data_IF_518786924238
#
_entry.id   IF_518786924238
#
_cell.length_a   1.000
_cell.length_b   1.000
_cell.length_c   1.000
_cell.angle_alpha   90.00
_cell.angle_beta   90.00
_cell.angle_gamma   90.00
#
_symmetry.space_group_name_H-M   'P 1'
#
loop_
_entity.id
_entity.type
_entity.pdbx_description
1 polymer ?
#
# COMPACT_ATOMS: atom_id res chain seq x y z
N UNK A 1 6.55 -2.10 12.89
CA UNK A 1 6.67 -1.09 13.33
C UNK A 1 6.80 -0.49 14.32
N UNK A 2 6.80 0.12 14.80
CA UNK A 2 7.13 0.58 16.68
C UNK A 2 5.58 0.92 16.97
N UNK A 3 5.43 1.15 17.96
CA UNK A 3 3.89 1.76 18.63
C UNK A 3 3.32 3.18 18.32
N UNK A 4 4.35 3.83 18.34
CA UNK A 4 4.72 5.22 18.23
C UNK A 4 4.03 5.86 16.63
N UNK A 5 4.98 4.89 15.89
CA UNK A 5 4.45 5.11 14.27
C UNK A 5 2.56 4.95 13.83
N UNK A 6 1.93 4.12 14.70
CA UNK A 6 0.79 3.64 14.36
C UNK A 6 -0.29 4.52 14.75
N UNK A 7 0.70 5.15 16.25
CA UNK A 7 -0.57 6.59 16.86
C UNK A 7 0.09 7.74 15.82
N UNK A 8 0.98 8.46 15.26
CA UNK A 8 0.86 9.37 14.38
C UNK A 8 0.39 8.85 12.89
N UNK A 9 0.36 7.62 12.24
CA UNK A 9 -0.15 7.16 11.35
C UNK A 9 -2.05 7.71 11.38
N UNK A 10 -2.23 6.59 12.70
CA UNK A 10 -3.69 7.30 12.62
C UNK A 10 -4.20 8.93 13.10
N UNK A 11 -3.15 9.64 13.85
CA UNK A 11 -3.61 11.22 13.56
C UNK A 11 -3.25 11.95 12.14
N UNK A 12 -2.68 11.20 11.43
CA UNK A 12 -2.28 11.92 10.00
C UNK A 12 -2.78 11.43 9.09
N UNK A 13 -2.88 9.88 8.71
CA UNK A 13 -3.95 9.26 7.68
C UNK A 13 -5.21 9.74 6.78
N UNK A 14 -6.09 10.59 7.56
CA UNK A 14 -6.94 11.05 7.73
C UNK A 14 -6.92 12.82 6.33
N UNK A 15 -5.81 13.36 6.74
CA UNK A 15 -6.14 14.46 6.06
C UNK A 15 -4.56 14.73 5.57
N UNK A 16 -3.12 14.04 5.81
CA UNK A 16 -1.68 14.37 5.87
C UNK A 16 -1.70 13.62 3.60
N UNK A 17 -1.55 14.49 3.26
CA UNK A 17 -1.11 14.47 1.65
C UNK A 17 -0.66 13.12 0.87
N UNK A 18 -0.11 12.68 1.44
CA UNK A 18 0.55 11.30 0.91
C UNK A 18 -0.18 9.77 2.00
N UNK A 19 -0.88 9.97 2.55
CA UNK A 19 -2.02 8.96 2.96
C UNK A 19 -3.27 8.75 2.25
N UNK A 20 -4.06 10.29 1.95
CA UNK A 20 -5.03 10.35 1.33
C UNK A 20 -4.85 10.11 -0.22
N UNK A 21 -3.63 10.64 -0.81
CA UNK A 21 -3.46 10.31 -2.11
C UNK A 21 -3.14 9.01 -2.73
N UNK A 22 -2.19 8.46 -1.59
CA UNK A 22 -2.17 6.72 -1.91
C UNK A 22 -3.67 5.98 -1.56
N UNK A 23 -4.12 6.45 -0.58
CA UNK A 23 -5.59 5.23 -0.47
C UNK A 23 -6.74 6.04 -1.69
N UNK A 24 -6.45 7.24 -2.08
CA UNK A 24 -7.79 7.34 -3.30
C UNK A 24 -6.92 7.36 -4.49
N UNK A 25 -5.80 6.77 -4.88
CA UNK A 25 -5.21 5.74 -5.91
C UNK A 25 -5.87 4.33 -6.04
N UNK A 26 -5.25 3.44 -4.85
CA UNK A 26 -5.66 2.93 -4.35
C UNK A 26 -7.22 2.16 -4.65
N UNK A 27 -8.27 3.34 -4.04
CA UNK A 27 -9.56 3.22 -3.84
C UNK A 27 -10.03 3.35 -5.68
N UNK A 28 -9.57 4.12 -6.59
CA UNK A 28 -9.77 4.39 -7.68
C UNK A 28 -9.47 3.16 -8.92
N UNK A 29 -8.21 2.46 -8.32
CA UNK A 29 -8.23 1.42 -9.31
C UNK A 29 -8.60 -0.18 -8.77
N UNK A 30 -9.22 -0.30 -7.72
CA UNK A 30 -10.07 -1.09 -7.22
C UNK A 30 -11.26 -0.87 -7.76
N UNK A 31 -11.86 0.51 -7.90
CA UNK A 31 -13.02 0.71 -8.33
C UNK A 31 -13.20 0.29 -10.16
N UNK A 32 -11.87 0.18 -10.78
CA UNK A 32 -12.07 0.21 -12.29
C UNK A 32 -11.60 -1.31 -12.50
N UNK A 33 -10.78 -2.39 -11.72
CA UNK A 33 -10.55 -3.08 -12.03
C UNK A 33 -11.16 -4.87 -11.16
N UNK A 34 -11.69 -4.43 -10.16
CA UNK A 34 -12.01 -5.58 -8.80
C UNK A 34 -13.72 -5.85 -9.23
N UNK A 35 -13.47 -6.80 -9.20
CA UNK A 35 -15.20 -7.57 -9.48
C UNK A 35 -16.00 -7.81 -8.06
N UNK A 36 -16.83 -7.70 -7.83
CA UNK A 36 -18.10 -7.36 -6.48
C UNK A 36 -17.41 -8.80 -5.72
N UNK A 37 -17.70 -8.21 -4.56
CA UNK A 37 -17.76 -9.37 -3.34
C UNK A 37 -16.60 -8.89 -2.23
N UNK A 38 -16.11 -9.89 -1.34
CA UNK A 38 -15.26 -9.67 -1.11
C UNK A 38 -13.56 -9.36 -0.73
N UNK A 39 -13.64 -8.24 0.19
CA UNK A 39 -12.10 -7.38 -0.15
C UNK A 39 -11.17 -8.28 1.37
N UNK A 40 -10.01 -8.11 0.89
CA UNK A 40 -9.16 -8.66 2.32
C UNK A 40 -8.22 -7.18 2.17
N UNK A 41 -7.70 -6.79 2.82
CA UNK A 41 -7.25 -5.73 3.36
C UNK A 41 -5.97 -6.57 4.17
N UNK A 42 -4.92 -6.50 3.36
CA UNK A 42 -3.65 -6.68 4.22
C UNK A 42 -2.76 -6.19 4.63
N UNK A 43 -2.27 -6.15 5.74
CA UNK A 43 -1.70 -4.95 6.39
C UNK A 43 -2.59 -3.34 6.34
N UNK A 44 -3.83 -3.82 6.90
CA UNK A 44 -4.92 -2.74 6.91
C UNK A 44 -4.82 -1.92 8.48
N UNK A 45 -3.68 -1.68 8.89
CA UNK A 45 -2.96 -0.94 9.93
C UNK A 45 -3.95 -0.05 10.60
N UNK A 46 -4.01 1.09 10.84
CA UNK A 46 -5.25 1.60 11.83
C UNK A 46 -6.76 1.60 11.11
N UNK A 47 -6.76 1.37 9.53
CA UNK A 47 -7.83 0.53 8.65
C UNK A 47 -8.24 2.06 8.07
N UNK A 48 -8.13 3.14 7.44
CA UNK A 48 -8.70 4.21 6.95
C UNK A 48 -9.43 3.62 5.46
N UNK A 49 -7.91 2.32 4.32
CA UNK A 49 -8.46 1.57 3.75
C UNK A 49 -9.68 1.18 3.56
N UNK A 50 -9.61 0.29 4.40
CA UNK A 50 -11.06 -0.72 4.44
C UNK A 50 -11.92 0.21 5.16
N UNK A 51 -12.15 1.31 5.97
CA UNK A 51 -13.38 1.84 6.18
C UNK A 51 -14.05 2.27 5.28
N UNK A 52 -12.74 3.11 3.99
CA UNK A 52 -13.25 3.85 2.81
C UNK A 52 -14.02 2.75 1.79
N UNK A 53 -13.59 1.70 1.56
CA UNK A 53 -13.85 0.29 0.84
C UNK A 53 -15.09 -0.65 1.46
N UNK A 54 -15.31 0.09 3.22
CA UNK A 54 -16.55 -0.63 3.60
C UNK A 54 -17.71 -0.26 3.24
N UNK A 55 -17.60 1.26 2.50
CA UNK A 55 -18.41 2.14 2.26
C UNK A 55 -19.66 1.50 0.45
N UNK A 56 -18.81 0.28 -0.62
CA UNK A 56 -19.29 -0.07 -1.41
C UNK A 56 -18.92 -2.06 -1.31
N UNK A 57 -18.08 -2.43 -0.68
CA UNK A 57 -18.03 -4.00 -0.43
C UNK A 57 -17.95 -3.93 0.71
N UNK A 58 -18.02 -5.78 1.05
CA UNK A 58 -17.58 -6.29 2.89
C UNK A 58 -15.85 -6.32 2.54
N UNK A 59 -15.53 -6.11 3.65
CA UNK A 59 -14.11 -5.95 4.06
C UNK A 59 -14.01 -6.21 5.19
N UNK A 60 -12.67 -7.42 4.92
CA UNK A 60 -12.16 -7.85 6.15
C UNK A 60 -10.50 -7.42 5.74
N UNK A 61 -10.12 -6.76 7.39
CA UNK A 61 -8.79 -6.36 7.55
C UNK A 61 -8.41 -6.88 8.10
N UNK A 62 -6.91 -7.16 7.88
CA UNK A 62 -6.09 -7.81 8.52
C UNK A 62 -4.67 -7.38 8.86
N UNK A 63 -4.34 -7.40 9.58
CA UNK A 63 -2.80 -7.11 10.36
C UNK A 63 -1.86 -7.77 11.31
N UNK A 64 -0.44 -7.53 11.21
CA UNK A 64 0.00 -8.73 12.12
C UNK A 64 0.05 -8.09 13.78
N UNK A 65 -0.15 -6.75 13.83
CA UNK A 65 -0.70 -5.83 15.27
C UNK A 65 -1.28 -5.76 15.63
N UNK A 66 -1.69 -6.33 16.78
CA UNK A 66 -3.38 -5.63 17.84
C UNK A 66 -3.43 -4.44 17.94
N UNK A 67 -2.33 -4.02 18.29
CA UNK A 67 -1.93 -2.31 18.27
C UNK A 67 -3.10 -1.30 17.15
N UNK A 68 -2.57 -1.98 15.80
CA UNK A 68 -3.54 -1.51 14.56
C UNK A 68 -4.49 -2.21 14.46
N UNK A 69 -5.41 -3.13 14.87
CA UNK A 69 -6.84 -3.91 14.47
C UNK A 69 -7.65 -2.66 15.80
N UNK A 70 -7.08 -2.73 16.68
CA UNK A 70 -7.83 -1.68 17.76
C UNK A 70 -7.82 0.04 17.18
N UNK A 71 -7.19 0.27 16.74
CA UNK A 71 -7.28 1.78 15.55
C UNK A 71 -8.13 1.44 14.62
N UNK A 72 -8.36 0.21 13.97
CA UNK A 72 -9.25 0.11 12.77
C UNK A 72 -10.58 -0.50 13.74
N UNK A 73 -11.02 -0.98 14.92
CA UNK A 73 -12.19 -1.24 15.46
C UNK A 73 -12.38 0.26 16.05
N UNK A 74 -11.94 1.02 16.17
CA UNK A 74 -12.06 2.38 16.45
C UNK A 74 -12.89 3.38 15.39
N UNK A 75 -12.49 2.70 14.76
CA UNK A 75 -13.27 2.88 12.87
C UNK A 75 -14.39 2.14 12.61
N UNK A 76 -15.04 1.86 13.14
CA UNK A 76 -15.74 0.80 13.30
C UNK A 76 -16.13 -0.59 12.53
N UNK A 77 -14.74 -0.32 12.13
CA UNK A 77 -14.83 -2.07 11.36
C UNK A 77 -15.06 -3.15 12.38
N UNK A 78 -15.33 -3.92 12.40
CA UNK A 78 -15.89 -5.34 12.71
C UNK A 78 -15.43 -6.49 12.18
N UNK A 79 -14.90 -6.60 10.83
CA UNK A 79 -14.48 -7.93 10.17
C UNK A 79 -12.39 -8.06 10.20
N UNK A 80 -12.04 -7.79 11.29
CA UNK A 80 -10.82 -7.65 12.01
C UNK A 80 -9.92 -9.20 12.46
N UNK A 81 -8.91 -9.37 11.96
CA UNK A 81 -7.80 -10.48 11.62
C UNK A 81 -6.58 -9.71 12.28
N UNK A 82 -6.49 -10.81 13.37
CA UNK A 82 -4.30 -10.68 13.67
C UNK A 82 -3.98 -11.87 13.06
N UNK A 83 -3.15 -11.48 12.23
CA UNK A 83 -2.38 -12.70 10.94
C UNK A 83 -1.30 -12.30 10.50
N UNK A 84 -0.49 -13.14 9.87
CA UNK A 84 0.72 -13.07 9.19
C UNK A 84 0.39 -13.05 7.49
N UNK A 85 0.93 -11.61 7.54
CA UNK A 85 0.53 -11.47 5.54
C UNK A 85 1.16 -12.56 4.46
N UNK A 86 2.44 -13.35 5.13
CA UNK A 86 2.71 -14.58 4.55
C UNK A 86 2.41 -15.95 4.60
N UNK A 87 1.17 -15.95 5.68
CA UNK A 87 0.43 -16.73 5.87
C UNK A 87 -0.92 -16.67 6.63
N UNK A 88 -2.06 -16.69 4.84
CA UNK A 88 -3.33 -15.83 5.40
C UNK A 88 -4.13 -16.72 5.85
N UNK A 89 -5.05 -16.75 6.88
CA UNK A 89 -5.96 -17.61 8.02
C UNK A 89 -7.55 -17.42 7.01
N UNK A 90 -7.05 -17.60 5.45
CA UNK A 90 -8.28 -17.73 4.83
C UNK A 90 -8.65 -18.25 3.58
N UNK A 91 -9.16 -19.13 3.22
CA UNK A 91 -9.32 -20.24 2.53
C UNK A 91 -9.00 -19.40 1.24
N UNK A 92 -8.86 -20.91 0.35
CA UNK A 92 -8.13 -20.60 -1.24
C UNK A 92 -9.44 -20.03 -1.85
N UNK A 93 -9.45 -19.08 -2.99
CA UNK A 93 -10.87 -19.16 -3.61
C UNK A 93 -11.58 -18.11 -3.25
N UNK A 94 -11.30 -17.65 -2.33
CA UNK A 94 -12.55 -17.09 -1.45
C UNK A 94 -12.89 -15.57 -0.85
N UNK A 95 -11.74 -15.06 -1.97
CA UNK A 95 -12.29 -13.44 -1.61
C UNK A 95 -11.92 -13.04 -3.55
N UNK A 96 -12.94 -11.84 -3.57
CA UNK A 96 -12.94 -10.68 -4.92
C UNK A 96 -11.66 -10.43 -5.05
N UNK A 97 -11.09 -9.57 -3.74
CA UNK A 97 -10.30 -8.97 -3.65
C UNK A 97 -9.26 -9.16 -2.37
N UNK A 98 -8.10 -8.81 -3.26
CA UNK A 98 -6.83 -8.38 -1.84
C UNK A 98 -6.06 -7.11 -2.34
N UNK A 99 -6.27 -6.18 -1.14
CA UNK A 99 -5.38 -5.23 -1.24
C UNK A 99 -4.64 -4.74 -0.04
N UNK A 100 -3.47 -5.10 -0.63
CA UNK A 100 -2.11 -4.95 0.00
C UNK A 100 -1.15 -3.13 0.04
N UNK A 101 -1.06 -2.23 0.64
CA UNK A 101 -0.51 -1.41 0.71
C UNK A 101 0.54 -0.41 1.66
N UNK A 102 1.64 -0.43 1.12
CA UNK A 102 2.88 -0.60 1.42
C UNK A 102 3.30 -1.83 2.79
N UNK A 103 3.20 -2.77 2.73
CA UNK A 103 2.83 -4.38 3.59
C UNK A 103 3.82 -5.11 3.07
N UNK A 104 4.19 -4.98 1.97
CA UNK A 104 4.74 -6.54 1.32
C UNK A 104 6.47 -6.29 1.57
N UNK A 105 7.32 -5.38 1.79
CA UNK A 105 8.21 -5.06 2.18
C UNK A 105 8.65 -5.08 3.41
N UNK A 106 7.30 -5.48 4.15
CA UNK A 106 7.64 -5.61 5.88
C UNK A 106 7.78 -7.04 6.05
N UNK A 107 7.17 -7.63 4.45
CA UNK A 107 7.39 -9.25 4.95
C UNK A 107 8.98 -10.08 4.54
N UNK A 108 9.13 -10.71 5.03
CA UNK A 108 10.81 -11.25 5.46
C UNK A 108 10.60 -12.06 3.95
N UNK A 109 9.62 -13.08 3.58
CA UNK A 109 9.44 -13.97 2.60
C UNK A 109 8.40 -13.09 1.98
N UNK A 110 8.73 -11.95 1.02
CA UNK A 110 7.57 -11.35 0.25
C UNK A 110 7.09 -12.27 -0.84
N UNK A 111 7.86 -13.23 -1.33
CA UNK A 111 7.17 -14.22 -2.32
C UNK A 111 6.29 -15.44 -1.47
N UNK A 112 6.33 -15.57 -0.52
CA UNK A 112 5.00 -16.45 0.06
C UNK A 112 4.06 -15.12 -0.03
N UNK A 113 4.21 -14.10 0.42
CA UNK A 113 3.17 -12.91 0.72
C UNK A 113 2.54 -12.96 -0.59
N UNK A 114 2.88 -12.40 -1.82
CA UNK A 114 2.56 -13.31 -3.21
C UNK A 114 1.90 -14.14 -3.66
N UNK A 115 2.32 -15.44 -3.23
CA UNK A 115 1.75 -16.55 -3.32
C UNK A 115 0.24 -16.89 -2.72
N UNK A 116 0.27 -16.20 -1.26
CA UNK A 116 -0.80 -16.18 -0.41
C UNK A 116 -2.05 -15.18 -1.34
N UNK A 117 -1.38 -13.88 -1.55
CA UNK A 117 -2.57 -12.96 -1.93
C UNK A 117 -2.89 -13.96 -3.56
N UNK A 118 -2.31 -14.37 -4.21
CA UNK A 118 -2.50 -15.06 -5.10
C UNK A 118 -3.54 -16.60 -4.56
N UNK A 119 -3.52 -17.07 -3.91
CA UNK A 119 -3.70 -18.37 -3.39
C UNK A 119 -5.39 -17.82 -2.72
N UNK A 120 -5.45 -16.67 -2.35
CA UNK A 120 -7.30 -16.79 -1.72
C UNK A 120 -8.35 -15.58 -2.77
N UNK A 121 -7.27 -15.14 -3.97
CA UNK A 121 -8.49 -14.52 -4.70
C UNK A 121 -9.04 -15.94 -5.28
N UNK A 122 -10.24 -15.24 -5.72
CA UNK A 122 -11.03 -16.37 -6.49
C UNK A 122 -10.67 -16.03 -8.21
N UNK A 123 -11.22 -16.90 -8.60
CA UNK A 123 -10.69 -16.67 -10.15
C UNK A 123 -11.76 -15.36 -10.81
N UNK A 124 -10.74 -14.88 -11.51
CA UNK A 124 -11.08 -13.49 -11.98
C UNK A 124 -10.42 -12.26 -10.79
N UNK A 125 -10.05 -12.82 -9.67
CA UNK A 125 -10.43 -11.36 -8.58
C UNK A 125 -8.97 -10.71 -8.84
N UNK A 126 -9.14 -9.87 -8.47
CA UNK A 126 -7.57 -8.89 -8.33
C UNK A 126 -6.75 -8.32 -7.01
N UNK A 127 -5.74 -7.98 -7.18
CA UNK A 127 -4.67 -7.76 -6.31
C UNK A 127 -4.69 -6.39 -6.35
N UNK A 128 -4.52 -5.48 -5.53
CA UNK A 128 -4.26 -4.05 -5.67
C UNK A 128 -2.60 -3.66 -5.06
N UNK A 129 -1.99 -3.58 -5.35
CA UNK A 129 -0.51 -3.58 -4.33
C UNK A 129 0.07 -2.06 -4.09
N UNK A 130 0.87 -1.74 -3.81
CA UNK A 130 1.82 -0.44 -3.57
C UNK A 130 3.03 -0.74 -2.63
N UNK A 131 4.01 -0.77 -3.09
CA UNK A 131 4.84 -1.09 -2.68
C UNK A 131 6.68 0.28 -3.08
N UNK A 132 7.08 0.75 -1.06
CA UNK A 132 8.56 1.54 -1.78
C UNK A 132 9.28 1.23 -3.35
N UNK A 133 9.51 2.14 -4.02
CA UNK A 133 10.52 2.05 -5.01
C UNK A 133 11.90 1.99 -4.92
N UNK A 134 12.83 1.72 -5.53
CA UNK A 134 14.32 1.45 -5.56
C UNK A 134 14.74 1.16 -4.47
N UNK A 135 15.99 0.51 -4.40
CA UNK A 135 17.11 0.11 -3.03
C UNK A 135 17.69 1.27 -3.00
N UNK A 136 18.02 1.96 -4.14
CA UNK A 136 18.89 2.82 -3.37
C UNK A 136 18.31 4.22 -3.00
N UNK A 137 17.21 4.13 -2.90
CA UNK A 137 16.51 5.27 -2.13
C UNK A 137 16.10 5.07 -0.30
N UNK A 138 16.70 4.10 -0.09
CA UNK A 138 16.73 3.38 1.05
C UNK A 138 17.58 4.17 2.09
N UNK A 139 16.45 4.46 3.01
CA UNK A 139 16.98 5.48 4.23
C UNK A 139 16.68 5.34 5.30
N UNK A 140 17.20 6.29 6.61
CA UNK A 140 16.37 6.16 8.21
C UNK A 140 15.10 5.82 8.36
N UNK A 141 14.11 6.57 7.00
CA UNK A 141 12.62 6.58 7.50
C UNK A 141 12.09 4.63 6.69
N UNK A 142 13.11 3.64 6.24
CA UNK A 142 12.69 2.43 5.93
C UNK A 142 13.60 1.54 7.24
N UNK A 143 14.78 2.27 7.95
CA UNK A 143 14.66 1.50 8.88
C UNK A 143 14.06 1.58 10.09
N UNK A 144 13.20 2.64 10.35
CA UNK A 144 12.13 3.14 11.51
C UNK A 144 11.28 2.47 10.98
N UNK A 145 10.72 2.08 10.02
CA UNK A 145 9.79 1.21 9.53
C UNK A 145 9.69 -0.13 9.93
N UNK A 146 10.84 -0.74 10.04
CA UNK A 146 11.22 -2.41 9.97
C UNK A 146 11.00 -2.81 8.00
N UNK A 147 11.50 -1.60 7.32
CA UNK A 147 11.73 -2.38 5.74
C UNK A 147 12.97 -3.61 5.88
N UNK A 148 12.43 -4.57 4.86
CA UNK A 148 13.39 -5.79 4.70
C UNK A 148 14.00 -5.31 3.15
N UNK A 149 12.95 -4.74 2.37
CA UNK A 149 13.44 -4.09 0.78
C UNK A 149 12.34 -2.97 0.08
N UNK A 150 13.08 -2.96 -0.91
CA UNK A 150 12.25 -2.01 -1.75
C UNK A 150 12.20 -2.28 -3.46
N UNK A 151 11.54 -2.41 -4.08
CA UNK A 151 11.02 -2.64 -5.29
C UNK A 151 11.32 -1.63 -6.28
N UNK A 152 11.14 -2.41 -7.29
CA UNK A 152 11.19 -1.85 -9.78
C UNK A 152 9.85 -2.23 -9.71
N UNK A 153 9.44 -1.70 -10.72
CA UNK A 153 8.21 -2.38 -11.78
C UNK A 153 8.81 -3.69 -11.91
N UNK A 154 9.99 -4.18 -12.20
CA UNK A 154 10.71 -5.15 -12.76
C UNK A 154 10.29 -6.25 -11.96
N UNK A 155 11.08 -6.34 -10.31
CA UNK A 155 10.82 -7.20 -9.58
C UNK A 155 9.35 -7.56 -9.08
N UNK A 156 8.17 -6.44 -9.10
CA UNK A 156 7.09 -6.68 -8.70
C UNK A 156 6.15 -7.20 -9.94
N UNK A 157 6.61 -7.13 -10.97
CA UNK A 157 5.87 -7.62 -12.31
C UNK A 157 6.15 -9.28 -12.15
N UNK A 158 7.76 -9.47 -11.94
CA UNK A 158 8.60 -10.92 -12.11
C UNK A 158 7.92 -11.39 -10.32
N UNK A 159 7.23 -11.13 -9.28
CA UNK A 159 6.45 -11.57 -8.15
C UNK A 159 5.28 -11.65 -8.58
N UNK A 160 4.52 -10.73 -8.84
CA UNK A 160 3.15 -11.27 -9.72
C UNK A 160 3.17 -12.59 -10.14
N UNK A 161 3.94 -12.66 -11.49
CA UNK A 161 4.05 -13.78 -12.44
C UNK A 161 4.31 -14.91 -11.51
N UNK A 162 5.47 -15.20 -11.23
CA UNK A 162 5.94 -16.27 -9.99
C UNK A 162 4.53 -16.53 -9.27
N UNK A 163 3.74 -15.77 -8.79
CA UNK A 163 2.57 -16.26 -8.21
C UNK A 163 1.78 -16.78 -8.57
N UNK A 164 1.55 -16.49 -10.41
CA UNK A 164 0.70 -17.07 -11.03
C UNK A 164 -0.33 -16.37 -11.30
N UNK A 165 -0.17 -14.85 -11.05
CA UNK A 165 -0.83 -13.21 -11.21
C UNK A 165 -1.01 -13.12 -12.93
N UNK A 166 -1.83 -12.56 -12.94
CA UNK A 166 -1.62 -11.64 -14.64
C UNK A 166 -1.72 -9.62 -14.31
N UNK A 167 -0.33 -9.19 -14.72
CA UNK A 167 -0.21 -8.12 -14.51
C UNK A 167 -0.88 -7.13 -15.35
N UNK A 168 -2.24 -6.75 -14.88
CA UNK A 168 -2.55 -5.57 -15.70
C UNK A 168 -1.81 -3.89 -15.96
N UNK A 169 -1.78 -3.64 -14.57
CA UNK A 169 -0.71 -2.62 -14.67
C UNK A 169 -0.04 -2.60 -13.73
N UNK A 170 1.61 -2.09 -13.85
CA UNK A 170 2.50 -1.99 -13.23
C UNK A 170 3.20 -0.67 -13.52
N UNK A 171 3.19 0.16 -12.94
CA UNK A 171 3.57 1.45 -13.00
C UNK A 171 4.18 2.20 -11.68
N UNK A 172 5.04 3.10 -11.97
CA UNK A 172 5.65 3.92 -10.60
C UNK A 172 4.66 4.67 -10.36
N UNK A 173 4.39 5.88 -9.20
CA UNK A 173 3.53 6.84 -8.48
C UNK A 173 4.20 7.41 -7.63
N UNK A 174 3.89 8.60 -7.85
CA UNK A 174 4.27 10.04 -6.71
C UNK A 174 5.70 10.26 -7.67
N UNK A 175 5.04 10.15 -9.39
CA UNK A 175 6.13 10.54 -10.49
C UNK A 175 6.54 12.51 -10.11
N UNK A 176 5.72 12.72 -10.34
CA UNK A 176 5.47 14.64 -10.16
C UNK A 176 6.10 15.20 -8.74
N UNK A 177 5.98 14.35 -7.75
CA UNK A 177 6.65 15.04 -6.42
C UNK A 177 8.14 14.14 -6.58
N UNK A 178 8.36 12.71 -7.31
CA UNK A 178 9.50 12.09 -7.15
C UNK A 178 11.12 12.96 -7.04
N UNK A 179 11.37 14.15 -7.88
CA UNK A 179 12.47 15.05 -7.25
C UNK A 179 12.54 15.71 -5.93
N UNK A 180 11.39 15.96 -5.72
CA UNK A 180 11.29 16.40 -4.04
C UNK A 180 11.59 15.03 -3.09
N UNK A 181 11.41 13.51 -2.84
CA UNK A 181 11.16 12.74 -2.24
C UNK A 181 12.51 12.70 -2.41
N UNK A 182 13.07 12.40 -3.85
CA UNK A 182 14.71 11.99 -3.94
C UNK A 182 15.64 13.46 -3.04
N UNK A 183 15.56 14.55 -3.05
CA UNK A 183 16.35 15.64 -2.25
C UNK A 183 16.30 15.24 -0.66
N UNK A 184 14.99 14.96 0.03
CA UNK A 184 14.48 14.98 0.80
C UNK A 184 15.75 13.53 1.41
N UNK A 185 15.69 12.10 0.47
CA UNK A 185 16.03 11.21 0.96
C UNK A 185 17.54 11.41 0.76
N UNK A 186 18.54 12.42 -0.19
CA UNK A 186 19.51 12.73 -0.48
C UNK A 186 20.06 13.29 1.25
N UNK A 187 19.49 14.44 1.24
CA UNK A 187 19.80 15.27 2.87
C UNK A 187 19.90 14.26 4.07
N UNK A 188 18.97 13.58 3.68
CA UNK A 188 17.97 12.27 4.56
C UNK A 188 19.29 11.54 5.00
N UNK A 189 20.43 11.02 4.40
CA UNK A 189 21.59 10.43 4.42
C UNK A 189 22.75 11.17 5.39
N UNK A 190 22.39 12.38 5.27
CA UNK A 190 24.15 13.50 5.76
C UNK A 190 22.73 13.77 7.39
N UNK A 191 22.26 13.56 7.76
CA UNK A 191 21.52 13.72 8.86
C UNK A 191 21.94 12.77 9.77
N UNK A 192 22.60 13.27 10.81
CA UNK A 192 23.00 12.32 12.03
C UNK A 192 21.79 12.32 13.00
N UNK A 193 21.67 11.42 13.60
CA UNK A 193 20.24 11.24 15.09
C UNK A 193 19.65 9.43 14.50
N UNK A 194 18.97 9.37 15.51
CA UNK A 194 17.87 8.32 14.94
C UNK A 194 17.08 8.09 14.06
N UNK A 195 17.26 6.79 13.43
CA UNK A 195 16.24 6.98 12.47
C UNK A 195 14.48 7.02 12.64
N UNK A 196 14.34 7.68 12.23
CA UNK A 196 12.44 8.18 12.41
C UNK A 196 11.98 8.38 10.71
N UNK A 197 10.46 7.87 11.01
CA UNK A 197 9.58 8.24 9.47
C UNK A 197 9.75 9.67 9.60
N UNK A 198 9.75 10.19 8.27
CA UNK A 198 9.99 11.72 8.29
C UNK A 198 8.75 12.23 7.60
N UNK A 199 7.79 12.70 8.08
CA UNK A 199 6.47 13.14 7.86
C UNK A 199 5.92 14.43 8.19
N UNK A 200 6.97 15.55 7.57
CA UNK A 200 7.11 16.84 8.00
C UNK A 200 5.73 17.96 7.79
N UNK A 201 5.23 18.67 8.80
CA UNK A 201 4.43 19.34 8.31
C UNK A 201 4.22 20.55 7.47
N UNK A 202 3.09 20.46 6.71
CA UNK A 202 2.70 20.67 5.32
C UNK A 202 1.43 21.22 5.41
N UNK A 203 1.88 22.93 5.04
CA UNK A 203 0.46 23.61 5.54
C UNK A 203 -0.99 23.79 4.43
N UNK A 204 -1.52 23.29 5.11
CA UNK A 204 -3.33 23.39 4.89
C UNK A 204 -3.21 23.40 3.13
N UNK A 205 -3.02 24.73 2.54
CA UNK A 205 -3.18 25.27 1.25
C UNK A 205 -2.53 23.90 0.42
N UNK A 206 -0.81 23.94 0.59
CA UNK A 206 -0.15 23.34 0.10
C UNK A 206 -0.92 21.55 -0.01
N UNK A 207 -0.94 21.45 1.22
CA UNK A 207 -1.36 20.17 1.63
C UNK A 207 -2.73 19.25 0.38
N UNK A 208 -3.67 20.39 0.37
CA UNK A 208 -4.71 20.02 -0.62
C UNK A 208 -4.29 20.38 -1.95
N UNK A 209 -3.21 21.15 -2.48
CA UNK A 209 -2.63 21.16 -3.64
C UNK A 209 -1.63 19.96 -3.85
N UNK A 210 -1.23 19.25 -2.90
CA UNK A 210 -0.75 18.21 -3.44
C UNK A 210 -1.68 16.80 -3.48
N UNK A 211 -2.38 17.07 -2.98
CA UNK A 211 -3.55 15.91 -2.66
C UNK A 211 -4.31 15.81 -4.13
N UNK A 212 -4.23 16.93 -4.71
CA UNK A 212 -5.19 17.41 -5.94
C UNK A 212 -3.95 16.68 -7.45
N UNK A 213 -3.05 17.19 -7.08
CA UNK A 213 -1.79 16.86 -8.05
C UNK A 213 -1.43 14.99 -7.79
N UNK A 214 -1.74 14.49 -7.02
CA UNK A 214 -1.37 13.10 -7.00
C UNK A 214 -2.39 12.16 -7.04
N UNK A 215 -3.72 13.29 -7.53
CA UNK A 215 -5.58 12.14 -7.54
C UNK A 215 -5.14 12.50 -9.17
N UNK A 216 -4.24 13.89 -9.47
CA UNK A 216 -4.35 13.72 -11.15
C UNK A 216 -3.49 12.60 -11.66
N UNK A 217 -2.39 12.76 -11.30
CA UNK A 217 -1.40 11.48 -11.00
C UNK A 217 -2.03 9.83 -11.12
N UNK A 218 -2.72 10.02 -10.32
CA UNK A 218 -4.15 8.68 -10.52
C UNK A 218 -4.55 8.02 -11.54
N UNK A 219 -4.93 9.64 -12.28
CA UNK A 219 -6.34 9.56 -13.15
C UNK A 219 -5.50 8.95 -14.66
N UNK A 220 -4.37 9.84 -14.99
CA UNK A 220 -3.11 9.85 -15.88
C UNK A 220 -3.13 8.26 -15.73
N UNK A 221 -2.74 7.14 -14.77
CA UNK A 221 -2.48 6.01 -15.70
C UNK A 221 -3.68 5.11 -15.86
N UNK A 222 -4.68 5.53 -16.08
CA UNK A 222 -5.69 5.16 -17.22
C UNK A 222 -5.13 4.85 -18.45
N UNK A 223 -3.73 5.90 -18.54
CA UNK A 223 -3.69 5.67 -20.43
C UNK A 223 -1.86 5.92 -19.98
N UNK A 224 -1.43 6.55 -18.80
CA UNK A 224 0.26 6.33 -19.06
C UNK A 224 0.97 5.46 -18.08
N UNK A 225 1.87 5.07 -18.21
CA UNK A 225 2.94 4.41 -17.35
C UNK A 225 4.13 5.07 -16.75
N UNK A 226 4.01 5.59 -15.68
CA UNK A 226 4.82 6.39 -15.23
C UNK A 226 6.11 6.25 -15.14
N UNK A 227 7.45 6.28 -15.84
CA UNK A 227 8.68 5.75 -15.81
C UNK A 227 9.49 5.83 -14.70
N UNK A 228 9.31 6.44 -13.75
CA UNK A 228 9.75 6.83 -12.58
C UNK A 228 8.89 6.99 -11.32
N UNK A 229 9.12 6.95 -10.27
CA UNK A 229 8.24 7.07 -8.82
C UNK A 229 8.94 7.05 -7.79
N UNK A 230 8.51 7.10 -6.81
CA UNK A 230 8.94 6.57 -4.72
C UNK A 230 8.42 5.26 -4.72
N UNK A 231 7.13 5.66 -5.16
CA UNK A 231 6.39 3.72 -4.87
C UNK A 231 6.28 3.16 -6.84
N UNK A 232 6.26 1.61 -6.13
CA UNK A 232 5.85 1.23 -7.67
C UNK A 232 4.12 0.51 -6.63
N UNK A 233 3.54 0.95 -7.51
CA UNK A 233 1.89 0.69 -7.91
C UNK A 233 1.74 -0.59 -9.42
N UNK A 234 0.66 -1.75 -8.13
CA UNK A 234 0.09 -2.63 -9.52
C UNK A 234 -1.65 -3.25 -9.03
N UNK A 235 -1.77 -3.52 -10.52
CA UNK A 235 -3.20 -4.17 -10.29
C UNK A 235 -2.72 -5.59 -11.28
N UNK A 236 -3.59 -7.06 -10.37
CA UNK A 236 -2.78 -8.11 -10.87
C UNK A 236 -4.34 -8.85 -10.96
N UNK A 237 -4.44 -9.55 -12.12
CA UNK A 237 -5.58 -10.62 -11.48
C UNK A 237 -5.27 -11.86 -11.52
N UNK A 238 -5.94 -12.93 -10.80
CA UNK A 238 -5.57 -14.40 -11.19
C UNK A 238 -6.60 -14.73 -12.07
N UNK A 239 -5.76 -15.49 -12.80
CA UNK A 239 -6.82 -16.00 -14.30
C UNK A 239 -7.87 -16.77 -13.67
N UNK A 240 -8.45 -17.13 -14.93
CA UNK A 240 -9.69 -17.61 -14.72
C UNK A 240 -9.80 -19.21 -14.67
#
# INVERSE_FOLDING_TARGET
MNPEEYEKMRRLEDHYWWFVARRTLCIELWRRHAPRGLVLDVGCGTGAVAQELSRETEVVGLDFTHLALRHAQGRGLTRLIQADGAKLPVRDASVAGVVALDIFEHIEDDTAAFAEAARVLQPGGVLVLSVPAYKWLWGPHDVALHHFRRHTRRSVRRQLVAAGLEPVLVSYSVFWLFPLVLAERLVGKFRRGPARASLPPVPGGLNRALVALMAAEGRALRTVRWPWGSSVVAVARRPE
#
